data_IF_395630746359
#
_entry.id   IF_395630746359
#
_cell.length_a   1.000
_cell.length_b   1.000
_cell.length_c   1.000
_cell.angle_alpha   90.00
_cell.angle_beta   90.00
_cell.angle_gamma   90.00
#
_symmetry.space_group_name_H-M   'P 1'
#
loop_
_entity.id
_entity.type
_entity.pdbx_description
1 polymer ?
#
# COMPACT_ATOMS: atom_id res chain seq x y z
N UNK A 1 -28.63 -20.74 -51.34
CA UNK A 1 -29.87 -20.04 -51.47
C UNK A 1 -30.45 -18.88 -49.88
N UNK A 2 -30.66 -17.67 -50.53
CA UNK A 2 -31.03 -16.56 -49.87
C UNK A 2 -30.68 -16.31 -48.71
N UNK A 3 -30.27 -14.54 -48.58
CA UNK A 3 -30.29 -13.76 -48.38
C UNK A 3 -31.59 -13.36 -48.01
N UNK A 4 -31.58 -12.25 -46.67
CA UNK A 4 -32.00 -11.29 -46.14
C UNK A 4 -31.42 -10.42 -45.01
N UNK A 5 -31.20 -9.20 -44.86
CA UNK A 5 -30.56 -8.14 -44.85
C UNK A 5 -31.99 -7.19 -43.87
N UNK A 6 -31.37 -6.96 -42.62
CA UNK A 6 -32.57 -5.64 -42.13
C UNK A 6 -31.56 -4.35 -41.60
N UNK A 7 -31.41 -3.57 -42.23
CA UNK A 7 -30.70 -2.07 -41.70
C UNK A 7 -32.16 -1.74 -41.11
N UNK A 8 -32.21 -0.86 -40.03
CA UNK A 8 -32.90 0.19 -39.17
C UNK A 8 -32.54 0.86 -38.55
N UNK A 9 -32.24 2.35 -39.71
CA UNK A 9 -31.81 3.46 -39.29
C UNK A 9 -32.72 3.93 -38.36
N UNK A 10 -31.93 4.85 -37.33
CA UNK A 10 -32.74 5.85 -36.04
C UNK A 10 -32.23 7.10 -36.48
N UNK A 11 -32.82 8.10 -36.47
CA UNK A 11 -32.74 9.55 -37.15
C UNK A 11 -32.74 10.11 -35.48
N UNK A 12 -31.80 10.75 -34.88
CA UNK A 12 -32.53 11.33 -33.92
C UNK A 12 -32.34 13.11 -33.89
N UNK A 13 -33.58 13.76 -34.40
CA UNK A 13 -33.54 15.58 -34.24
C UNK A 13 -32.79 15.87 -33.54
N UNK A 14 -31.81 17.21 -33.65
CA UNK A 14 -31.90 18.37 -32.59
C UNK A 14 -33.03 19.27 -32.85
N UNK A 15 -33.16 18.98 -31.57
CA UNK A 15 -34.16 20.41 -31.32
C UNK A 15 -33.01 21.50 -30.57
N UNK A 16 -33.25 22.89 -30.90
CA UNK A 16 -32.34 24.08 -30.58
C UNK A 16 -33.57 24.59 -29.87
N UNK A 17 -32.98 24.84 -28.87
CA UNK A 17 -33.48 25.98 -27.81
C UNK A 17 -32.49 26.98 -27.61
N UNK A 18 -33.22 28.16 -28.15
CA UNK A 18 -32.52 29.41 -28.51
C UNK A 18 -33.46 30.34 -27.15
N UNK A 19 -31.96 30.77 -26.08
CA UNK A 19 -32.36 31.32 -24.61
C UNK A 19 -31.71 32.93 -25.18
N UNK A 20 -33.28 33.75 -25.23
CA UNK A 20 -32.54 35.24 -25.02
C UNK A 20 -31.85 35.71 -23.95
N UNK A 21 -31.20 36.52 -23.74
CA UNK A 21 -30.37 36.64 -22.39
C UNK A 21 -31.01 38.26 -22.62
N UNK A 22 -31.62 38.93 -21.61
CA UNK A 22 -32.36 40.02 -21.70
C UNK A 22 -31.51 41.35 -20.69
N UNK A 23 -30.72 42.52 -21.45
CA UNK A 23 -30.07 42.80 -20.65
C UNK A 23 -30.89 44.18 -19.83
N UNK A 24 -30.79 44.19 -18.64
CA UNK A 24 -31.32 45.43 -17.12
C UNK A 24 -30.27 46.09 -16.87
N UNK A 25 -30.18 46.94 -17.53
CA UNK A 25 -28.93 48.10 -17.36
C UNK A 25 -29.66 48.97 -15.81
N UNK A 26 -29.29 48.86 -14.89
CA UNK A 26 -28.95 49.91 -13.59
C UNK A 26 -28.04 50.18 -13.51
N UNK A 27 -28.31 51.69 -13.69
CA UNK A 27 -27.45 52.88 -13.11
C UNK A 27 -26.54 52.92 -11.64
N UNK A 28 -26.24 53.74 -11.45
CA UNK A 28 -25.62 54.16 -9.95
C UNK A 28 -25.88 53.12 -8.57
N UNK A 29 -25.05 52.80 -8.28
CA UNK A 29 -24.69 53.08 -6.57
C UNK A 29 -22.90 53.68 -6.46
N UNK A 30 -22.71 54.27 -5.48
CA UNK A 30 -21.51 55.23 -5.12
C UNK A 30 -20.67 53.93 -4.25
N UNK A 31 -19.23 54.04 -4.58
CA UNK A 31 -18.15 53.67 -4.18
C UNK A 31 -18.57 53.24 -2.54
N UNK A 32 -18.17 52.61 -1.61
CA UNK A 32 -17.86 52.67 -0.58
C UNK A 32 -16.31 51.42 -0.45
N UNK A 33 -15.69 51.77 0.09
CA UNK A 33 -14.18 51.12 0.19
C UNK A 33 -14.25 49.60 1.67
N UNK A 34 -14.66 48.88 0.70
CA UNK A 34 -15.28 48.12 2.90
C UNK A 34 -14.75 46.61 1.78
N UNK A 35 -14.66 45.98 0.59
CA UNK A 35 -14.54 44.65 0.19
C UNK A 35 -12.98 44.22 0.13
N UNK A 36 -11.98 45.22 0.57
CA UNK A 36 -10.97 44.93 0.78
C UNK A 36 -9.93 43.84 2.17
N UNK A 37 -10.63 44.09 3.06
CA UNK A 37 -10.36 43.53 4.02
C UNK A 37 -10.64 42.25 4.71
N UNK A 38 -11.93 42.06 4.04
CA UNK A 38 -12.76 40.86 4.46
C UNK A 38 -12.34 39.71 3.20
N UNK A 39 -11.65 39.98 2.05
CA UNK A 39 -10.87 39.38 1.36
C UNK A 39 -9.33 38.26 2.03
N UNK A 40 -8.75 39.65 2.75
CA UNK A 40 -7.56 39.46 3.10
C UNK A 40 -7.47 38.79 4.69
N UNK A 41 -8.52 38.66 5.31
CA UNK A 41 -8.93 37.70 6.11
C UNK A 41 -9.64 36.26 5.97
N UNK A 42 -9.91 36.42 4.84
CA UNK A 42 -10.68 35.31 4.65
C UNK A 42 -9.14 34.11 4.09
N UNK A 43 -8.75 34.82 3.10
CA UNK A 43 -7.50 33.98 2.55
C UNK A 43 -5.77 33.60 3.89
N UNK A 44 -6.07 34.45 4.73
CA UNK A 44 -5.09 33.99 5.85
C UNK A 44 -5.67 33.40 6.62
N UNK A 45 -7.42 33.13 6.78
CA UNK A 45 -7.82 31.78 7.49
C UNK A 45 -7.93 30.90 6.83
N UNK A 46 -8.23 30.60 5.48
CA UNK A 46 -7.94 29.61 4.63
C UNK A 46 -6.25 29.29 4.80
N UNK A 47 -5.26 30.14 4.45
CA UNK A 47 -4.30 29.22 4.64
C UNK A 47 -3.48 28.83 6.02
N UNK A 48 -3.92 29.80 7.11
CA UNK A 48 -3.77 29.16 8.73
C UNK A 48 -4.46 27.46 8.37
N UNK A 49 -5.27 27.65 8.28
CA UNK A 49 -6.44 26.55 8.02
C UNK A 49 -5.17 25.21 6.94
N UNK A 50 -5.31 25.44 6.38
CA UNK A 50 -4.24 24.84 5.48
C UNK A 50 -3.01 24.23 6.02
N UNK A 51 -2.22 25.24 6.47
CA UNK A 51 -1.10 25.13 7.37
C UNK A 51 -1.50 24.08 8.49
N UNK A 52 -2.43 24.53 9.05
CA UNK A 52 -2.22 23.53 10.32
C UNK A 52 -2.98 22.11 9.67
N UNK A 53 -3.36 21.76 8.70
CA UNK A 53 -3.75 20.39 8.28
C UNK A 53 -2.87 19.70 7.81
N UNK A 54 -1.53 20.52 7.52
CA UNK A 54 -0.23 19.88 6.66
C UNK A 54 0.50 19.58 7.88
N UNK A 55 0.32 20.16 8.97
CA UNK A 55 0.97 19.80 10.33
C UNK A 55 0.26 18.76 11.42
N UNK A 56 -1.10 18.56 11.33
CA UNK A 56 -1.47 17.15 11.29
C UNK A 56 -1.25 16.18 10.91
N UNK A 57 -0.68 15.81 9.23
CA UNK A 57 -0.22 14.12 9.06
C UNK A 57 0.62 13.55 8.71
N UNK A 58 1.71 14.10 9.94
CA UNK A 58 2.93 13.48 10.50
C UNK A 58 3.45 12.61 10.85
N UNK A 59 3.50 11.37 10.46
CA UNK A 59 3.89 9.95 10.94
C UNK A 59 5.11 9.77 11.15
N UNK A 60 5.38 9.56 13.21
CA UNK A 60 7.05 9.57 13.23
C UNK A 60 7.71 8.57 12.76
N UNK A 61 8.97 8.94 12.51
CA UNK A 61 9.68 8.08 11.95
C UNK A 61 10.33 6.85 12.57
N UNK A 62 9.91 6.52 13.40
CA UNK A 62 9.94 4.83 14.42
C UNK A 62 8.73 4.32 13.67
N UNK A 63 7.57 5.01 13.24
CA UNK A 63 6.70 4.17 13.02
C UNK A 63 7.52 3.61 11.54
N UNK A 64 7.48 4.57 10.94
CA UNK A 64 8.18 4.27 9.29
C UNK A 64 9.16 3.07 8.88
N UNK A 65 9.86 3.31 9.83
CA UNK A 65 10.80 2.30 9.82
C UNK A 65 10.99 1.16 11.09
N UNK A 66 9.28 0.73 11.61
CA UNK A 66 9.83 -0.43 12.46
C UNK A 66 10.37 -0.20 13.61
N UNK A 67 10.82 0.69 14.51
CA UNK A 67 11.32 1.01 15.58
C UNK A 67 9.79 1.01 16.69
N UNK A 68 9.12 0.14 16.61
CA UNK A 68 8.42 0.16 17.88
C UNK A 68 8.08 -1.41 18.50
N UNK A 69 7.06 -1.43 19.57
CA UNK A 69 6.82 -2.20 19.84
C UNK A 69 5.18 -2.62 20.03
N UNK A 70 4.92 -3.39 19.18
CA UNK A 70 3.49 -3.37 18.96
C UNK A 70 2.55 -3.75 20.33
N UNK A 71 2.90 -4.62 21.42
CA UNK A 71 2.24 -4.98 22.40
C UNK A 71 2.38 -3.42 23.22
N UNK A 72 3.00 -2.68 23.04
CA UNK A 72 2.92 -1.47 24.06
C UNK A 72 2.54 -0.60 23.59
N UNK A 73 1.97 -0.29 22.32
CA UNK A 73 1.11 0.75 21.71
C UNK A 73 -0.11 0.37 21.36
N UNK A 74 -1.20 1.56 21.78
CA UNK A 74 -2.26 1.54 22.12
C UNK A 74 -3.13 1.33 20.31
N UNK A 75 -2.19 1.76 19.35
CA UNK A 75 -2.75 1.72 17.60
C UNK A 75 -2.53 0.03 17.36
N UNK A 76 -2.29 -0.52 18.10
CA UNK A 76 -1.61 -1.72 17.64
C UNK A 76 -2.74 -2.87 18.74
N UNK A 77 -3.28 -4.12 17.90
CA UNK A 77 -3.98 -5.09 18.87
C UNK A 77 -3.60 -6.38 18.35
N UNK A 78 -3.66 -7.10 19.41
CA UNK A 78 -3.23 -8.83 18.88
C UNK A 78 -4.08 -9.82 18.48
N UNK A 79 -3.89 -10.07 17.44
CA UNK A 79 -4.58 -10.80 16.67
C UNK A 79 -5.38 -12.57 17.54
N UNK A 80 -6.39 -12.60 17.14
CA UNK A 80 -6.77 -13.68 17.90
C UNK A 80 -6.05 -14.84 17.17
N UNK A 81 -5.51 -16.06 17.77
CA UNK A 81 -5.17 -17.09 17.61
C UNK A 81 -6.12 -17.91 16.52
N UNK A 82 -7.32 -17.86 16.02
CA UNK A 82 -8.29 -18.56 15.31
C UNK A 82 -7.65 -17.82 13.61
N UNK A 83 -7.44 -16.34 13.62
CA UNK A 83 -6.93 -15.87 12.48
C UNK A 83 -5.56 -15.42 12.23
N UNK A 84 -4.60 -16.42 12.98
CA UNK A 84 -3.55 -16.21 12.62
C UNK A 84 -2.62 -17.71 13.76
N UNK A 85 -1.57 -18.26 13.19
CA UNK A 85 -1.48 -19.82 13.40
C UNK A 85 -0.74 -19.44 14.53
N UNK A 86 0.13 -17.90 14.79
CA UNK A 86 1.24 -17.63 15.55
C UNK A 86 0.81 -17.46 16.79
N UNK A 87 1.11 -17.06 18.20
CA UNK A 87 1.21 -16.26 19.01
C UNK A 87 1.81 -14.93 19.00
N UNK A 88 1.46 -14.19 19.44
CA UNK A 88 2.05 -12.25 19.54
C UNK A 88 2.23 -11.78 18.22
N UNK A 89 1.03 -12.03 17.39
CA UNK A 89 1.30 -10.89 16.00
C UNK A 89 0.43 -9.95 16.51
N UNK A 90 1.07 -8.98 15.94
CA UNK A 90 0.12 -7.58 16.21
C UNK A 90 -0.38 -6.83 14.41
N UNK A 91 -1.30 -6.18 14.88
CA UNK A 91 -1.51 -5.34 13.69
C UNK A 91 -2.39 -4.02 14.05
N UNK A 92 -2.41 -3.04 12.40
CA UNK A 92 -3.39 -2.16 13.47
C UNK A 92 -4.78 -2.09 13.39
N UNK A 93 -5.82 -1.75 14.21
CA UNK A 93 -6.97 -1.40 14.73
C UNK A 93 -7.66 -1.52 13.49
N UNK A 94 -7.45 -0.88 12.60
CA UNK A 94 -8.17 -0.06 11.35
C UNK A 94 -8.39 -1.53 10.38
N UNK A 95 -6.96 -2.03 10.03
CA UNK A 95 -6.94 -2.98 9.02
C UNK A 95 -7.36 -4.32 9.72
N UNK A 96 -7.20 -4.52 11.33
CA UNK A 96 -8.12 -6.04 12.05
C UNK A 96 -9.35 -5.89 11.34
N UNK A 97 -10.06 -4.82 11.90
CA UNK A 97 -11.36 -4.35 12.05
C UNK A 97 -11.92 -4.61 10.27
N UNK A 98 -10.92 -4.35 9.32
CA UNK A 98 -11.28 -4.54 7.99
C UNK A 98 -11.51 -5.95 7.67
N UNK A 99 -10.06 -6.55 8.35
CA UNK A 99 -9.82 -8.37 8.11
C UNK A 99 -10.89 -8.63 8.08
N UNK A 100 -11.57 -8.99 9.80
CA UNK A 100 -12.50 -9.25 10.44
C UNK A 100 -13.87 -9.55 9.26
N UNK A 101 -13.98 -8.41 8.49
CA UNK A 101 -15.25 -8.12 7.94
C UNK A 101 -14.91 -9.10 6.74
N UNK A 102 -14.07 -8.88 6.32
CA UNK A 102 -13.34 -9.67 5.05
C UNK A 102 -13.28 -11.41 5.18
N UNK A 103 -12.55 -11.73 6.20
CA UNK A 103 -12.94 -12.81 6.84
C UNK A 103 -14.03 -13.12 6.95
N UNK A 104 -15.29 -13.07 7.09
CA UNK A 104 -16.53 -13.41 7.32
C UNK A 104 -16.75 -13.49 6.04
N UNK A 105 -16.89 -12.65 4.79
CA UNK A 105 -17.51 -12.46 3.96
C UNK A 105 -17.00 -13.76 2.66
N UNK A 106 -15.42 -13.85 3.31
CA UNK A 106 -14.83 -15.05 2.52
C UNK A 106 -15.12 -16.73 3.21
N UNK A 107 -15.44 -16.82 4.29
CA UNK A 107 -15.37 -17.67 4.93
C UNK A 107 -17.24 -18.20 4.29
N UNK A 108 -18.56 -17.64 4.12
CA UNK A 108 -19.71 -17.39 3.77
C UNK A 108 -19.60 -18.31 2.66
N UNK A 109 -18.81 -18.05 1.31
CA UNK A 109 -18.01 -18.33 0.25
C UNK A 109 -17.38 -19.81 0.02
N UNK A 110 -17.22 -20.34 1.24
CA UNK A 110 -16.25 -21.38 1.66
C UNK A 110 -14.80 -21.25 1.42
N UNK A 111 -14.16 -20.19 1.66
CA UNK A 111 -12.82 -19.21 1.39
C UNK A 111 -12.32 -19.09 2.72
N UNK A 112 -11.15 -20.21 3.71
CA UNK A 112 -10.62 -19.96 4.62
C UNK A 112 -9.23 -18.68 4.39
N UNK A 113 -9.54 -17.73 5.33
CA UNK A 113 -7.93 -17.01 4.88
C UNK A 113 -7.49 -17.02 6.30
N UNK A 114 -6.34 -16.89 6.72
CA UNK A 114 -5.29 -17.30 7.64
C UNK A 114 -4.25 -16.17 7.66
N UNK A 115 -3.90 -15.70 8.78
CA UNK A 115 -3.16 -14.25 8.75
C UNK A 115 -1.04 -15.20 9.22
N UNK A 116 -0.71 -14.85 8.17
CA UNK A 116 0.92 -15.48 8.45
C UNK A 116 1.64 -14.78 9.11
N UNK A 117 1.58 -13.30 8.44
CA UNK A 117 2.44 -12.42 8.92
C UNK A 117 1.81 -11.13 8.72
N UNK A 118 1.62 -10.29 9.89
CA UNK A 118 1.31 -8.63 9.87
C UNK A 118 2.45 -8.01 10.47
N UNK A 119 2.39 -7.52 11.15
CA UNK A 119 3.58 -6.13 12.08
C UNK A 119 4.95 -6.89 12.20
N UNK A 120 5.64 -6.53 11.67
CA UNK A 120 7.06 -7.06 11.86
C UNK A 120 7.85 -5.99 12.05
N UNK A 121 8.49 -6.02 13.27
CA UNK A 121 9.32 -5.04 13.88
C UNK A 121 10.49 -5.14 13.14
N UNK A 122 11.34 -3.65 13.18
CA UNK A 122 13.19 -3.81 12.89
C UNK A 122 13.80 -4.52 12.48
N UNK A 123 13.64 -5.08 14.38
CA UNK A 123 14.34 -6.27 14.66
C UNK A 123 14.20 -7.44 13.84
N UNK A 124 12.87 -7.56 13.93
CA UNK A 124 12.18 -9.02 13.58
C UNK A 124 12.75 -8.53 12.00
N UNK A 125 12.43 -7.51 11.11
CA UNK A 125 12.99 -7.67 9.65
C UNK A 125 14.56 -7.88 9.71
N UNK A 126 15.60 -7.34 10.22
CA UNK A 126 17.07 -7.51 10.32
C UNK A 126 17.26 -9.07 10.73
N UNK A 127 16.91 -9.68 11.52
CA UNK A 127 16.84 -11.39 11.59
C UNK A 127 16.65 -12.10 10.47
N UNK A 128 15.45 -11.48 9.76
CA UNK A 128 15.05 -12.61 8.58
C UNK A 128 16.24 -11.87 7.73
N UNK A 129 16.64 -10.70 7.44
CA UNK A 129 17.54 -10.31 6.12
C UNK A 129 18.90 -10.65 6.44
N UNK A 130 19.62 -10.29 7.83
CA UNK A 130 20.70 -10.72 7.97
C UNK A 130 21.24 -12.52 8.14
N UNK A 131 19.76 -13.02 8.66
CA UNK A 131 19.90 -14.51 8.26
C UNK A 131 20.11 -14.98 7.18
N UNK A 132 19.18 -14.23 5.48
CA UNK A 132 19.52 -14.72 4.40
C UNK A 132 20.77 -14.00 4.07
N UNK A 133 21.23 -13.00 4.02
CA UNK A 133 22.65 -12.23 4.38
C UNK A 133 24.01 -12.99 4.27
N UNK A 134 23.83 -13.89 5.46
CA UNK A 134 24.85 -14.46 5.75
C UNK A 134 24.84 -15.65 5.68
N UNK A 135 23.61 -16.29 4.77
CA UNK A 135 23.53 -18.13 4.79
C UNK A 135 22.55 -18.94 6.07
N UNK A 136 23.00 -18.02 7.34
CA UNK A 136 22.39 -18.58 8.59
C UNK A 136 20.87 -19.23 8.36
N UNK A 137 20.12 -18.42 7.27
CA UNK A 137 18.68 -18.79 6.88
C UNK A 137 19.10 -19.45 5.04
N UNK A 138 18.46 -20.59 4.72
CA UNK A 138 18.24 -20.61 3.19
C UNK A 138 17.53 -20.71 2.85
N UNK A 139 17.70 -19.97 1.43
CA UNK A 139 16.25 -19.19 0.77
C UNK A 139 16.34 -20.28 -0.32
N UNK A 140 14.91 -21.06 -0.36
CA UNK A 140 15.05 -21.60 -0.78
C UNK A 140 15.32 -22.89 -0.87
N UNK A 141 16.08 -23.03 -0.14
CA UNK A 141 17.28 -24.75 0.33
C UNK A 141 18.47 -23.97 -0.50
N UNK A 142 18.78 -22.64 -0.08
CA UNK A 142 20.12 -22.04 -1.22
C UNK A 142 20.74 -21.46 0.20
N UNK A 143 21.82 -21.17 0.37
CA UNK A 143 23.02 -20.44 1.20
C UNK A 143 23.23 -19.41 -0.09
N UNK A 144 22.58 -18.35 0.50
CA UNK A 144 23.04 -17.21 -0.50
C UNK A 144 24.16 -16.37 -0.30
N UNK A 145 25.34 -16.36 0.74
CA UNK A 145 26.49 -15.95 1.02
C UNK A 145 27.36 -16.62 -0.16
N UNK A 146 27.29 -18.50 0.06
CA UNK A 146 27.87 -18.86 -0.97
C UNK A 146 27.77 -18.67 -2.25
N UNK A 147 26.11 -18.69 -2.85
CA UNK A 147 26.02 -18.26 -4.16
C UNK A 147 26.36 -16.77 -5.02
N UNK A 148 26.14 -15.88 -4.26
CA UNK A 148 26.29 -14.86 -4.50
C UNK A 148 27.37 -14.08 -3.34
N UNK A 149 28.91 -14.10 -3.74
CA UNK A 149 29.68 -13.84 -2.93
C UNK A 149 30.03 -11.95 -3.32
N UNK A 150 29.29 -11.57 -4.46
CA UNK A 150 29.06 -9.96 -4.53
C UNK A 150 27.37 -9.75 -4.02
N UNK A 151 28.26 -8.68 -3.28
CA UNK A 151 27.04 -8.01 -2.09
C UNK A 151 25.65 -7.71 -3.01
N UNK A 152 26.28 -6.82 -4.09
CA UNK A 152 24.99 -5.90 -5.06
C UNK A 152 24.21 -7.16 -5.71
N UNK A 153 24.53 -8.35 -6.02
CA UNK A 153 23.62 -9.32 -6.85
C UNK A 153 23.29 -10.45 -5.54
N UNK A 154 23.84 -10.85 -4.51
CA UNK A 154 22.97 -11.49 -3.18
C UNK A 154 21.83 -9.85 -2.76
N UNK A 155 21.92 -8.89 -2.57
CA UNK A 155 21.12 -7.97 -2.06
C UNK A 155 19.74 -8.29 -3.69
N UNK A 156 19.82 -8.23 -4.50
CA UNK A 156 19.34 -8.40 -5.68
C UNK A 156 18.46 -9.80 -5.83
N UNK A 157 18.91 -10.88 -5.14
CA UNK A 157 18.54 -12.03 -5.05
C UNK A 157 17.16 -11.94 -3.65
N UNK A 158 17.90 -11.71 -2.64
CA UNK A 158 17.27 -11.62 -1.41
C UNK A 158 15.84 -10.46 -1.66
N UNK A 159 15.77 -9.44 -2.67
CA UNK A 159 14.88 -8.33 -2.83
C UNK A 159 13.33 -8.98 -3.31
N UNK A 160 13.89 -10.13 -4.37
CA UNK A 160 12.88 -10.57 -4.90
C UNK A 160 11.68 -10.52 -4.01
N UNK A 161 11.56 -11.26 -2.73
CA UNK A 161 11.08 -11.48 -2.04
C UNK A 161 11.21 -10.71 0.07
N UNK A 162 12.02 -10.44 0.07
CA UNK A 162 12.10 -9.43 1.08
C UNK A 162 12.93 -8.15 1.57
N UNK A 163 12.21 -7.55 1.94
CA UNK A 163 12.51 -6.21 2.12
C UNK A 163 14.17 -5.55 3.25
N UNK A 164 15.08 -4.80 2.85
CA UNK A 164 16.06 -4.91 3.81
C UNK A 164 15.47 -3.50 5.17
N UNK A 165 15.78 -3.91 6.15
CA UNK A 165 14.79 -3.11 7.36
C UNK A 165 14.49 -1.88 7.87
N UNK A 166 13.97 -1.30 7.76
CA UNK A 166 13.48 0.04 7.89
C UNK A 166 12.53 -0.07 6.59
N UNK A 167 12.55 -0.91 5.38
CA UNK A 167 11.92 -0.73 3.85
C UNK A 167 10.58 -1.74 3.93
N UNK A 168 10.35 -2.21 4.86
CA UNK A 168 9.24 -3.56 5.00
C UNK A 168 8.02 -2.60 5.04
N UNK A 169 6.75 -2.94 4.16
CA UNK A 169 5.50 -2.05 4.48
C UNK A 169 5.12 -2.61 5.91
N UNK A 170 5.33 -4.11 6.11
CA UNK A 170 4.87 -4.88 7.56
C UNK A 170 5.18 -4.42 8.90
N UNK A 171 5.93 -3.29 8.31
CA UNK A 171 6.86 -1.70 9.71
C UNK A 171 5.30 -1.36 10.26
N UNK A 172 4.77 -0.46 9.29
CA UNK A 172 3.48 0.10 9.42
C UNK A 172 2.67 -0.65 9.86
N UNK A 173 2.18 -1.90 9.79
CA UNK A 173 0.79 -2.61 10.59
C UNK A 173 -0.18 -2.63 9.70
N UNK A 174 -0.19 -1.67 8.61
CA UNK A 174 -1.18 -2.35 7.32
C UNK A 174 -1.37 -3.10 6.14
N UNK A 175 0.06 -3.99 6.49
CA UNK A 175 0.33 -5.20 5.77
C UNK A 175 -0.34 -6.92 6.05
N UNK A 176 -0.79 -7.50 5.79
CA UNK A 176 -1.15 -8.61 6.04
C UNK A 176 -0.56 -9.88 5.15
N UNK A 177 0.17 -11.14 5.31
CA UNK A 177 0.00 -12.23 4.25
C UNK A 177 -0.10 -12.91 4.59
N UNK A 178 -1.23 -13.43 3.57
CA UNK A 178 -2.58 -14.55 3.85
C UNK A 178 -2.05 -16.22 3.22
N UNK A 179 -2.45 -16.94 3.78
CA UNK A 179 -2.68 -18.65 3.37
C UNK A 179 -1.45 -18.94 3.51
N UNK A 180 -0.34 -18.29 2.41
CA UNK A 180 0.77 -19.37 2.40
C UNK A 180 1.86 -17.99 1.39
N UNK A 181 3.06 -18.25 2.21
CA UNK A 181 4.27 -17.49 1.26
C UNK A 181 4.47 -18.01 0.00
N UNK A 182 4.24 -19.41 -0.24
CA UNK A 182 5.17 -20.57 -1.44
C UNK A 182 4.31 -20.06 -2.47
N UNK A 183 5.18 -19.65 -3.59
CA UNK A 183 4.10 -19.71 -5.25
C UNK A 183 3.56 -20.18 -5.44
N UNK A 184 4.01 -21.98 -5.11
CA UNK A 184 3.15 -22.82 -6.01
C UNK A 184 1.71 -22.73 -5.78
N UNK A 185 1.48 -22.69 -4.42
CA UNK A 185 0.26 -22.43 -3.25
C UNK A 185 -0.76 -22.25 -4.20
N UNK A 186 -0.83 -21.09 -4.63
CA UNK A 186 -1.80 -20.74 -5.63
C UNK A 186 -1.99 -20.13 -7.31
N UNK A 187 -1.25 -21.46 -7.81
CA UNK A 187 -1.32 -21.66 -8.87
C UNK A 187 -2.75 -22.76 -8.92
N UNK A 188 -2.85 -23.14 -8.22
CA UNK A 188 -3.71 -24.42 -8.45
C UNK A 188 -4.48 -24.27 -6.76
N UNK A 189 -5.90 -25.57 -6.99
CA UNK A 189 -6.78 -26.25 -5.61
C UNK A 189 -7.29 -25.01 -4.86
N UNK A 190 -6.98 -25.26 -3.43
CA UNK A 190 -7.53 -24.25 -2.68
C UNK A 190 -6.80 -22.67 -2.53
N UNK A 191 -5.38 -22.69 -2.68
CA UNK A 191 -4.93 -21.81 -3.02
C UNK A 191 -5.14 -20.53 -3.99
N UNK A 192 -5.19 -21.42 -5.11
CA UNK A 192 -5.90 -20.16 -6.50
C UNK A 192 -7.12 -20.30 -6.84
N UNK A 193 -7.88 -20.51 -5.72
CA UNK A 193 -9.55 -20.01 -5.25
C UNK A 193 -9.38 -19.13 -4.45
N UNK A 194 -8.70 -19.00 -3.26
CA UNK A 194 -8.22 -17.89 -2.39
C UNK A 194 -7.84 -16.98 -3.20
N UNK A 195 -6.85 -17.01 -3.95
CA UNK A 195 -6.39 -15.72 -4.53
C UNK A 195 -7.34 -14.97 -5.71
N UNK A 196 -7.91 -15.62 -6.68
CA UNK A 196 -9.08 -15.08 -7.23
C UNK A 196 -10.22 -14.67 -6.09
N UNK A 197 -10.72 -15.10 -5.16
CA UNK A 197 -11.54 -14.50 -4.52
C UNK A 197 -11.49 -13.21 -3.63
N UNK A 198 -9.70 -12.96 -3.54
CA UNK A 198 -9.06 -12.02 -3.01
C UNK A 198 -8.89 -10.86 -4.19
N UNK A 199 -8.81 -10.83 -5.47
CA UNK A 199 -8.49 -10.57 -6.67
C UNK A 199 -10.01 -10.20 -6.37
N UNK A 200 -10.96 -10.30 -6.01
CA UNK A 200 -12.37 -9.68 -6.67
C UNK A 200 -13.32 -9.51 -5.64
N UNK A 201 -12.62 -9.20 -4.10
CA UNK A 201 -13.17 -9.00 -3.21
C UNK A 201 -12.38 -7.94 -2.32
N UNK A 202 -11.33 -8.42 -2.26
CA UNK A 202 -10.22 -7.53 -1.18
C UNK A 202 -10.62 -6.06 -1.31
N UNK A 203 -10.58 -5.19 -2.29
CA UNK A 203 -10.66 -3.81 -2.54
C UNK A 203 -12.12 -3.43 -1.35
N UNK A 204 -13.11 -4.35 -1.45
CA UNK A 204 -14.64 -4.11 -0.95
C UNK A 204 -14.33 -3.40 0.00
N UNK A 205 -13.24 -4.44 1.00
CA UNK A 205 -12.55 -4.34 2.38
C UNK A 205 -11.18 -3.35 2.95
N UNK A 206 -11.13 -2.51 1.66
CA UNK A 206 -10.08 -1.52 1.57
C UNK A 206 -8.65 -2.16 1.43
N UNK A 207 -8.66 -3.63 0.85
CA UNK A 207 -6.92 -4.31 0.75
C UNK A 207 -7.32 -4.17 -0.53
N UNK A 208 -5.62 -3.70 -1.13
CA UNK A 208 -5.31 -3.80 -2.50
C UNK A 208 -3.47 -4.87 -2.22
N UNK A 209 -3.67 -5.34 -3.53
CA UNK A 209 -2.29 -6.08 -3.85
C UNK A 209 -0.81 -4.84 -4.07
N UNK A 210 -0.21 -4.83 -3.66
CA UNK A 210 0.57 -4.09 -3.71
C UNK A 210 1.90 -4.60 -5.02
N UNK A 211 2.02 -5.78 -4.53
CA UNK A 211 3.55 -6.43 -5.58
C UNK A 211 2.69 -7.79 -6.10
N UNK A 212 1.90 -6.76 -7.66
CA UNK A 212 0.85 -7.64 -8.72
C UNK A 212 2.52 -7.73 -9.77
N UNK A 213 1.95 -8.54 -10.66
CA UNK A 213 2.75 -9.35 -12.04
C UNK A 213 3.93 -7.59 -11.97
N UNK A 214 4.87 -7.75 -12.57
CA UNK A 214 5.41 -6.57 -13.33
C UNK A 214 5.09 -6.53 -14.63
N UNK A 215 5.15 -5.16 -14.55
CA UNK A 215 4.82 -4.60 -15.79
C UNK A 215 5.97 -3.58 -16.53
N UNK A 216 5.40 -2.49 -17.03
CA UNK A 216 6.02 -1.87 -17.21
C UNK A 216 6.19 -0.33 -16.13
N UNK A 217 4.76 -0.56 -15.29
CA UNK A 217 4.38 0.19 -14.40
C UNK A 217 4.99 0.17 -13.28
N UNK A 218 5.50 -0.76 -13.13
CA UNK A 218 6.14 -1.67 -11.80
C UNK A 218 7.28 -2.52 -11.61
N UNK A 219 8.17 -1.77 -10.69
CA UNK A 219 9.41 -2.28 -10.34
C UNK A 219 9.83 -3.12 -9.00
N UNK A 220 11.00 -3.45 -8.86
CA UNK A 220 11.35 -3.76 -7.15
C UNK A 220 10.76 -5.16 -7.04
N UNK A 221 10.25 -5.38 -5.96
CA UNK A 221 9.88 -7.23 -5.51
C UNK A 221 9.31 -8.08 -6.89
N UNK A 222 9.01 -8.94 -6.25
CA UNK A 222 8.07 -9.60 -7.58
C UNK A 222 6.92 -10.24 -7.09
N UNK A 223 6.11 -10.78 -8.10
CA UNK A 223 4.89 -10.76 -7.85
C UNK A 223 4.76 -11.59 -6.00
N UNK A 224 3.78 -10.66 -5.10
CA UNK A 224 3.87 -11.72 -4.10
C UNK A 224 1.86 -11.89 -3.64
N UNK A 225 1.27 -13.17 -4.60
CA UNK A 225 -0.49 -12.83 -4.32
C UNK A 225 -0.84 -13.21 -2.81
N UNK A 226 0.03 -13.41 -1.69
CA UNK A 226 -0.20 -13.68 -0.26
C UNK A 226 -0.39 -12.18 0.33
N UNK A 227 0.44 -10.90 0.06
CA UNK A 227 0.68 -9.94 0.40
C UNK A 227 -0.44 -8.78 -0.63
N UNK A 228 -0.86 -8.77 0.83
CA UNK A 228 -2.40 -7.12 1.07
C UNK A 228 -2.23 -6.64 2.00
N UNK A 229 -2.28 -4.71 1.21
CA UNK A 229 -1.96 -3.75 1.95
C UNK A 229 -3.21 -3.00 2.10
N UNK A 230 -3.86 -2.30 3.65
CA UNK A 230 -5.06 -1.62 3.87
C UNK A 230 -4.68 -0.21 3.50
N UNK A 231 -5.55 -0.05 2.08
CA UNK A 231 -4.94 1.40 1.42
C UNK A 231 -5.02 2.81 2.30
N UNK A 232 -6.55 2.54 2.84
CA UNK A 232 -6.74 3.75 3.66
C UNK A 232 -5.21 4.35 4.66
N UNK A 233 -4.51 3.60 5.35
CA UNK A 233 -3.52 3.84 5.80
C UNK A 233 -1.73 3.75 5.41
N UNK A 234 -1.97 2.63 4.57
CA UNK A 234 -0.84 2.55 3.52
C UNK A 234 -0.40 3.59 2.98
N UNK A 235 -0.85 3.95 2.27
CA UNK A 235 -0.80 5.25 1.49
C UNK A 235 -0.93 6.30 2.00
N UNK A 236 -1.01 6.75 3.37
CA UNK A 236 -0.29 7.53 4.54
C UNK A 236 0.92 7.52 4.79
N UNK A 237 0.98 6.55 5.29
CA UNK A 237 2.43 6.01 5.21
C UNK A 237 3.62 5.94 4.45
N UNK A 238 3.31 5.59 3.10
CA UNK A 238 4.08 6.04 1.83
C UNK A 238 4.30 7.59 1.68
N UNK A 239 3.11 8.21 2.06
CA UNK A 239 3.38 9.23 1.80
C UNK A 239 4.43 9.99 2.32
N UNK A 240 4.20 9.61 3.80
CA UNK A 240 5.17 10.06 4.44
C UNK A 240 6.80 9.09 4.83
N UNK A 241 6.51 8.33 4.10
CA UNK A 241 8.28 7.62 4.24
C UNK A 241 9.20 8.10 3.27
N UNK A 242 8.32 8.51 1.91
CA UNK A 242 8.72 9.11 0.90
C UNK A 242 9.39 10.64 0.89
N UNK A 243 8.90 11.61 2.27
CA UNK A 243 9.29 12.77 2.83
C UNK A 243 10.18 12.77 3.66
N UNK A 244 10.56 11.82 4.54
CA UNK A 244 11.20 11.56 5.79
C UNK A 244 12.22 10.54 5.50
N UNK A 245 11.90 9.74 4.81
CA UNK A 245 13.22 8.66 4.66
C UNK A 245 13.87 8.99 3.92
N UNK A 246 15.54 8.81 4.37
CA UNK A 246 16.60 9.24 3.85
C UNK A 246 17.28 7.58 3.68
N UNK A 247 18.52 7.52 3.06
CA UNK A 247 19.48 6.53 2.69
C UNK A 247 20.02 6.19 3.99
N UNK A 248 20.47 7.56 4.43
CA UNK A 248 21.06 7.57 5.77
C UNK A 248 20.04 6.97 7.00
N UNK A 249 18.71 6.84 7.20
CA UNK A 249 18.33 5.97 7.99
C UNK A 249 18.00 4.62 7.80
N UNK A 250 18.69 4.01 6.99
CA UNK A 250 18.74 2.60 6.65
C UNK A 250 20.01 2.35 7.06
N UNK A 251 20.14 2.05 7.63
CA UNK A 251 22.01 1.49 8.23
C UNK A 251 21.89 0.68 9.54
N UNK A 252 22.71 0.25 9.98
CA UNK A 252 23.32 -1.16 11.21
C UNK A 252 22.13 -2.32 10.99
N UNK A 253 22.23 -2.49 9.89
CA UNK A 253 22.39 -3.85 9.13
C UNK A 253 23.64 -4.85 7.74
N UNK A 254 23.50 -5.61 7.99
CA UNK A 254 24.85 -6.54 6.47
C UNK A 254 24.20 -5.71 5.64
N UNK A 255 24.92 -5.52 4.75
CA UNK A 255 24.76 -4.99 3.05
C UNK A 255 23.67 -3.91 3.18
N UNK A 256 23.44 -2.64 3.73
CA UNK A 256 22.97 -1.25 4.11
C UNK A 256 23.78 -0.58 2.95
N UNK A 257 24.95 -0.72 2.31
CA UNK A 257 25.63 0.44 1.92
C UNK A 257 24.90 -0.05 -0.11
N UNK A 258 24.41 -1.24 -0.13
CA UNK A 258 23.70 -1.75 -1.28
C UNK A 258 22.65 -0.60 -1.57
N UNK A 259 21.96 -0.50 -0.34
CA UNK A 259 20.40 -0.35 -0.53
C UNK A 259 20.16 1.35 -1.69
N UNK A 260 21.39 2.04 -1.78
CA UNK A 260 21.25 3.42 -2.54
C UNK A 260 21.06 2.77 -3.68
N UNK A 261 22.03 1.58 -4.02
CA UNK A 261 22.84 1.23 -5.43
C UNK A 261 21.72 0.40 -5.96
N UNK A 262 20.53 -0.08 -5.55
CA UNK A 262 19.97 -0.88 -5.93
C UNK A 262 18.14 0.21 -6.03
N UNK A 263 18.49 1.34 -5.61
CA UNK A 263 17.32 2.13 -5.68
C UNK A 263 16.27 1.75 -4.39
N UNK A 264 16.55 1.28 -3.55
CA UNK A 264 15.18 1.06 -2.78
C UNK A 264 14.63 1.44 -2.18
N UNK A 265 14.44 3.11 -1.89
CA UNK A 265 13.41 3.67 -1.72
C UNK A 265 12.59 4.33 -3.00
N UNK A 266 13.12 3.91 -3.83
CA UNK A 266 12.38 4.29 -5.36
C UNK A 266 11.50 3.14 -5.98
N UNK A 267 12.30 2.31 -5.89
CA UNK A 267 11.73 0.94 -7.03
C UNK A 267 11.52 0.23 -6.05
N UNK A 268 11.47 -0.09 -4.80
CA UNK A 268 11.30 -1.02 -4.27
C UNK A 268 9.63 -0.67 -2.82
N UNK A 269 10.09 0.31 -2.33
CA UNK A 269 9.36 0.97 -1.67
C UNK A 269 8.04 1.51 -2.19
N UNK A 270 8.52 2.36 -2.93
CA UNK A 270 7.42 3.04 -3.86
C UNK A 270 7.24 2.39 -4.98
N UNK A 271 7.44 1.15 -6.01
CA UNK A 271 7.35 0.32 -7.05
C UNK A 271 6.64 -0.63 -6.22
N UNK A 272 5.19 -0.31 -6.17
CA UNK A 272 3.86 -0.45 -5.85
C UNK A 272 2.94 -0.38 -6.48
N UNK A 273 1.93 -1.26 -7.04
CA UNK A 273 0.64 -1.12 -7.84
C UNK A 273 0.39 0.16 -7.82
N UNK A 274 -0.34 1.29 -8.36
CA UNK A 274 -0.73 2.15 -8.14
C UNK A 274 -2.21 2.08 -7.31
N UNK A 275 -3.25 0.90 -7.73
CA UNK A 275 -4.12 0.90 -6.86
C UNK A 275 -3.78 1.07 -5.14
N UNK A 276 -3.10 0.37 -4.51
CA UNK A 276 -2.06 1.05 -3.51
C UNK A 276 -1.54 1.90 -3.02
N UNK A 277 -1.48 3.44 -3.86
CA UNK A 277 -0.52 4.44 -3.36
C UNK A 277 -1.54 5.63 -3.03
#
# INVERSE_FOLDING_TARGET
MHKTNFNTLLIFLFLSSCFTFLFIRCTNCSSNNFVSKKTSDTLKSIKLSTDTIIQNDTIAKKYLLGQIIPSKDTNFIAIEKKYCGKNNSYIRKEPYAAFLKMYEAALKEGIHLTILSATRTYKEQKNIWEGKWTGRYLYYGKNLASLYPNEYERTLYILKYSSMPGSSRHHWGTDIDLNSTELNYFKSGKGLKVYNWLKENAGKYGFCQPYTKKDSSRVGFEEEKWHWSYTSLSSKFLACYKRQIAYSDLTDFAGYETAIKVKLIEDYVSGINKDCR
#
